data_IF_393102432700
#
_entry.id   IF_393102432700
#
_cell.length_a   1.000
_cell.length_b   1.000
_cell.length_c   1.000
_cell.angle_alpha   90.00
_cell.angle_beta   90.00
_cell.angle_gamma   90.00
#
_symmetry.space_group_name_H-M   'P 1'
#
loop_
_entity.id
_entity.type
_entity.pdbx_description
1 polymer ?
#
# COMPACT_ATOMS: atom_id res chain seq x y z
N UNK A 1 7.29 1.06 0.37
CA UNK A 1 6.17 0.49 0.34
C UNK A 1 5.62 -0.23 -0.84
N UNK A 2 5.39 -1.63 -1.35
CA UNK A 2 4.97 -2.03 -2.54
C UNK A 2 3.83 -1.51 -3.37
N UNK A 3 2.67 -1.06 -2.54
CA UNK A 3 1.69 0.04 -3.08
C UNK A 3 2.28 1.45 -4.17
N UNK A 4 3.09 1.58 -4.09
CA UNK A 4 3.99 2.81 -4.73
C UNK A 4 4.96 2.35 -5.79
N UNK A 5 5.06 1.12 -5.46
CA UNK A 5 6.15 0.74 -6.51
C UNK A 5 5.09 0.34 -7.84
N UNK A 6 3.61 0.67 -7.61
CA UNK A 6 2.61 0.55 -8.72
C UNK A 6 2.18 1.43 -9.65
N UNK A 7 1.92 2.63 -8.63
CA UNK A 7 1.34 3.65 -8.80
C UNK A 7 1.82 4.95 -8.66
N UNK A 8 2.97 5.59 -8.28
CA UNK A 8 3.99 6.29 -7.88
C UNK A 8 3.00 6.52 -6.17
N UNK A 9 3.56 7.86 -5.49
CA UNK A 9 3.02 8.56 -4.60
C UNK A 9 1.91 9.43 -5.18
N UNK A 10 2.09 10.31 -6.01
CA UNK A 10 1.30 11.50 -6.21
C UNK A 10 0.87 11.09 -7.74
N UNK A 11 -0.30 11.08 -8.27
CA UNK A 11 -0.19 11.56 -9.37
C UNK A 11 -1.25 12.91 -9.67
N UNK A 12 -1.27 13.24 -11.23
CA UNK A 12 -1.88 14.57 -11.75
C UNK A 12 -2.49 13.90 -12.60
N UNK A 13 -4.10 14.01 -12.75
CA UNK A 13 -4.23 13.64 -13.57
C UNK A 13 -5.97 14.59 -13.98
N UNK A 14 -6.79 14.35 -15.07
CA UNK A 14 -7.87 15.40 -15.32
C UNK A 14 -8.96 15.24 -14.16
N UNK A 15 -9.64 16.65 -13.59
CA UNK A 15 -9.86 16.74 -12.71
C UNK A 15 -11.81 15.69 -13.17
N UNK A 16 -12.21 16.35 -14.28
CA UNK A 16 -12.99 15.17 -14.74
C UNK A 16 -12.99 13.67 -14.62
N UNK A 17 -11.91 12.91 -14.85
CA UNK A 17 -11.80 11.58 -14.68
C UNK A 17 -12.06 10.98 -12.84
N UNK A 18 -11.69 12.28 -12.09
CA UNK A 18 -11.96 11.99 -10.20
C UNK A 18 -13.31 11.77 -10.53
N UNK A 19 -14.25 12.98 -10.84
CA UNK A 19 -15.65 13.58 -10.76
C UNK A 19 -16.44 11.89 -11.63
N UNK A 20 -16.42 11.18 -12.81
CA UNK A 20 -16.95 10.67 -13.34
C UNK A 20 -16.63 9.05 -13.37
N UNK A 21 -15.20 8.97 -12.40
CA UNK A 21 -15.11 8.03 -12.58
C UNK A 21 -14.33 6.60 -13.81
N UNK A 22 -14.18 7.67 -14.90
CA UNK A 22 -13.87 7.33 -16.08
C UNK A 22 -12.72 8.09 -16.43
N UNK A 23 -11.82 7.48 -17.55
CA UNK A 23 -10.51 7.77 -17.50
C UNK A 23 -10.56 9.35 -18.80
N UNK A 24 -10.53 10.35 -18.70
CA UNK A 24 -10.65 11.37 -19.02
C UNK A 24 -8.95 11.54 -19.61
N UNK A 25 -8.55 12.56 -20.75
CA UNK A 25 -7.56 12.47 -21.27
C UNK A 25 -7.44 14.10 -20.90
N UNK A 26 -5.96 14.32 -20.43
CA UNK A 26 -5.47 15.30 -20.35
C UNK A 26 -3.75 15.63 -20.68
N UNK A 27 -3.70 17.02 -21.72
CA UNK A 27 -2.16 17.02 -22.37
C UNK A 27 -0.79 17.55 -21.10
N UNK A 28 -0.36 16.69 -21.71
CA UNK A 28 1.09 16.78 -21.07
C UNK A 28 2.08 17.22 -21.73
N UNK A 29 2.54 18.40 -21.69
CA UNK A 29 3.67 19.06 -22.52
C UNK A 29 4.77 18.83 -21.92
N UNK A 30 6.19 18.94 -22.60
CA UNK A 30 7.01 18.56 -22.29
C UNK A 30 7.29 19.62 -20.76
N UNK A 31 7.01 20.74 -21.48
CA UNK A 31 7.45 22.21 -20.33
C UNK A 31 6.61 21.67 -19.13
N UNK A 32 5.37 21.03 -18.65
CA UNK A 32 5.08 20.60 -17.75
C UNK A 32 5.34 19.66 -17.00
N UNK A 33 6.42 18.38 -17.50
CA UNK A 33 6.83 17.18 -17.15
C UNK A 33 8.44 18.00 -16.56
N UNK A 34 8.95 19.18 -17.16
CA UNK A 34 10.23 19.39 -17.01
C UNK A 34 9.89 20.54 -15.14
N UNK A 35 9.07 21.44 -15.27
CA UNK A 35 8.21 22.08 -13.55
C UNK A 35 7.59 20.92 -12.85
N UNK A 36 6.95 19.94 -13.04
CA UNK A 36 6.89 18.65 -12.23
C UNK A 36 8.06 18.26 -11.61
N UNK A 37 8.57 18.04 -12.66
CA UNK A 37 10.54 17.15 -12.48
C UNK A 37 11.26 18.09 -11.39
N UNK A 38 11.22 19.71 -11.64
CA UNK A 38 11.91 20.34 -11.18
C UNK A 38 11.16 20.83 -9.75
N UNK A 39 10.44 20.41 -8.99
CA UNK A 39 9.99 20.64 -7.85
C UNK A 39 10.63 19.87 -6.69
N UNK A 40 11.08 20.18 -5.64
CA UNK A 40 11.85 20.15 -4.57
C UNK A 40 11.61 18.82 -4.47
N UNK A 41 11.95 17.81 -3.61
CA UNK A 41 11.68 16.33 -3.38
C UNK A 41 10.80 15.28 -4.36
N UNK A 42 10.94 15.65 -5.33
CA UNK A 42 10.38 14.93 -6.86
C UNK A 42 11.79 14.19 -6.90
N UNK A 43 11.58 12.97 -7.04
CA UNK A 43 12.53 11.40 -7.33
C UNK A 43 12.54 11.31 -9.06
N UNK A 44 10.83 10.91 -9.60
CA UNK A 44 10.65 10.76 -10.78
C UNK A 44 9.81 10.92 -11.12
N UNK A 45 9.74 11.23 -12.62
CA UNK A 45 8.21 11.76 -13.59
C UNK A 45 7.87 11.09 -14.54
N UNK A 46 6.70 10.40 -14.43
CA UNK A 46 6.30 9.28 -15.89
C UNK A 46 4.70 9.69 -16.43
N UNK A 47 4.61 9.38 -17.30
CA UNK A 47 2.98 9.53 -18.17
C UNK A 47 2.73 8.22 -18.52
N UNK A 48 1.70 8.45 -17.92
CA UNK A 48 0.45 6.80 -18.33
C UNK A 48 -0.11 7.01 -18.66
N UNK A 49 -1.27 6.05 -19.10
CA UNK A 49 -2.21 5.87 -19.93
C UNK A 49 -3.29 4.41 -19.91
N UNK A 50 -4.47 5.04 -18.86
CA UNK A 50 -5.17 3.26 -18.43
C UNK A 50 -6.43 3.43 -19.57
N UNK A 51 -6.83 1.84 -19.38
CA UNK A 51 -7.73 1.80 -20.15
C UNK A 51 -8.82 0.47 -19.34
N UNK A 52 -9.71 0.37 -19.43
CA UNK A 52 -10.31 -0.38 -18.95
C UNK A 52 -10.83 -1.51 -20.30
N UNK A 53 -10.61 -2.73 -19.96
CA UNK A 53 -10.80 -3.72 -20.70
C UNK A 53 -11.07 -5.37 -20.10
N UNK A 54 -11.35 -6.27 -21.14
CA UNK A 54 -11.72 -7.13 -21.04
C UNK A 54 -10.76 -8.30 -22.15
N UNK A 55 -10.06 -9.15 -21.26
CA UNK A 55 -8.67 -10.09 -22.05
C UNK A 55 -10.08 -10.98 -21.61
N UNK A 56 -10.04 -12.16 -22.71
CA UNK A 56 -10.78 -13.43 -23.29
C UNK A 56 -9.77 -14.28 -23.76
N UNK A 57 -9.85 -15.87 -23.74
CA UNK A 57 -9.48 -16.62 -24.30
C UNK A 57 -10.56 -17.47 -24.51
N UNK A 58 -10.64 -19.04 -25.38
CA UNK A 58 -11.71 -19.76 -25.76
C UNK A 58 -12.14 -20.35 -24.29
N UNK A 59 -12.08 -20.14 -23.19
CA UNK A 59 -12.75 -20.77 -22.13
C UNK A 59 -13.34 -19.53 -20.93
N UNK A 60 -12.52 -18.65 -21.00
CA UNK A 60 -12.64 -17.66 -19.88
C UNK A 60 -12.48 -15.99 -20.31
N UNK A 61 -12.99 -14.99 -19.85
CA UNK A 61 -12.29 -13.73 -19.81
C UNK A 61 -12.29 -13.21 -18.81
N UNK A 62 -11.70 -11.66 -18.28
CA UNK A 62 -11.26 -11.34 -17.10
C UNK A 62 -11.04 -10.03 -17.73
N UNK A 63 -11.97 -8.96 -16.46
CA UNK A 63 -12.05 -7.50 -16.69
C UNK A 63 -10.16 -7.06 -16.22
N UNK A 64 -9.87 -6.35 -17.14
CA UNK A 64 -8.55 -5.63 -16.58
C UNK A 64 -7.90 -4.20 -16.89
N UNK A 65 -7.43 -3.66 -15.65
CA UNK A 65 -7.24 -2.32 -16.54
C UNK A 65 -5.72 -2.52 -17.05
N UNK A 66 -6.04 -2.24 -18.63
CA UNK A 66 -4.38 -2.00 -18.77
C UNK A 66 -3.52 -0.56 -18.48
N UNK A 67 -2.56 -0.94 -18.17
CA UNK A 67 -1.71 0.74 -17.59
C UNK A 67 -0.35 0.65 -18.67
N UNK A 68 -0.85 1.53 -19.86
CA UNK A 68 0.50 2.13 -20.90
C UNK A 68 1.70 3.26 -19.96
N UNK A 69 2.97 2.83 -20.23
CA UNK A 69 3.80 2.88 -19.68
C UNK A 69 4.80 3.44 -20.88
N UNK A 70 5.58 4.70 -20.91
CA UNK A 70 6.57 5.02 -22.02
C UNK A 70 8.14 4.46 -21.55
N UNK A 71 8.88 5.12 -22.66
CA UNK A 71 10.29 5.58 -21.91
C UNK A 71 10.87 5.56 -20.67
N UNK A 72 10.41 6.47 -20.28
CA UNK A 72 10.56 6.92 -18.88
C UNK A 72 10.15 5.87 -17.70
N UNK A 73 9.76 5.02 -17.94
CA UNK A 73 8.73 4.06 -17.04
C UNK A 73 10.04 3.73 -15.92
N UNK A 74 10.25 3.66 -14.83
CA UNK A 74 10.83 2.97 -13.76
C UNK A 74 10.53 1.73 -13.55
N UNK A 75 11.08 1.10 -14.03
CA UNK A 75 11.02 -0.45 -14.45
C UNK A 75 11.16 -1.65 -13.24
N UNK A 76 12.30 -0.84 -12.01
CA UNK A 76 13.09 -1.56 -11.57
C UNK A 76 12.55 -2.59 -10.46
N UNK A 77 10.67 -1.78 -9.92
CA UNK A 77 9.91 -2.37 -8.94
C UNK A 77 9.38 -3.74 -9.74
N UNK A 78 8.83 -3.19 -11.35
CA UNK A 78 8.16 -4.53 -11.98
C UNK A 78 9.17 -5.73 -12.38
N UNK A 79 10.79 -5.32 -13.17
CA UNK A 79 11.61 -6.37 -12.92
C UNK A 79 12.12 -7.06 -11.33
N UNK A 80 12.19 -6.80 -10.62
CA UNK A 80 12.43 -7.13 -8.80
C UNK A 80 10.54 -8.48 -8.83
N UNK A 81 10.00 -8.10 -8.96
CA UNK A 81 8.62 -9.13 -9.58
C UNK A 81 8.67 -9.71 -10.32
N UNK A 82 9.39 -9.92 -11.57
CA UNK A 82 9.22 -10.86 -12.96
C UNK A 82 9.30 -12.43 -11.94
N UNK A 83 8.49 -12.83 -12.20
CA UNK A 83 8.46 -14.88 -12.10
C UNK A 83 8.96 -15.56 -13.83
N UNK A 84 8.31 -15.05 -14.47
CA UNK A 84 8.34 -15.74 -15.69
C UNK A 84 8.33 -14.40 -17.12
N UNK A 85 9.06 -14.79 -18.13
CA UNK A 85 9.33 -13.75 -19.37
C UNK A 85 10.48 -12.71 -18.91
N UNK A 86 10.43 -11.59 -19.70
CA UNK A 86 11.31 -10.32 -19.97
C UNK A 86 10.20 -9.05 -19.66
N UNK A 87 10.26 -8.15 -19.60
CA UNK A 87 9.74 -7.03 -19.87
C UNK A 87 9.67 -6.81 -21.50
N UNK A 88 9.11 -6.42 -22.15
CA UNK A 88 8.95 -5.44 -23.21
C UNK A 88 9.65 -4.17 -23.12
N UNK A 89 9.99 -3.88 -24.37
CA UNK A 89 10.44 -2.27 -24.28
C UNK A 89 9.21 -1.30 -24.33
N UNK A 90 9.26 -0.65 -23.42
CA UNK A 90 7.96 0.10 -23.41
C UNK A 90 8.39 1.24 -24.23
N UNK A 91 7.58 1.93 -25.32
CA UNK A 91 7.41 2.81 -26.18
C UNK A 91 6.52 3.61 -26.24
N UNK A 92 6.63 5.01 -26.57
CA UNK A 92 5.65 5.91 -27.03
C UNK A 92 5.46 6.33 -28.17
N UNK A 93 6.11 6.06 -29.10
CA UNK A 93 6.32 5.76 -30.62
C UNK A 93 6.09 4.39 -31.20
N UNK A 94 5.89 2.99 -30.80
CA UNK A 94 5.90 2.16 -31.40
C UNK A 94 5.20 1.45 -30.32
N UNK A 95 3.99 0.56 -31.47
CA UNK A 95 3.56 -0.51 -30.74
C UNK A 95 3.99 -1.97 -30.69
N UNK A 96 4.25 -2.22 -29.35
CA UNK A 96 5.02 -3.65 -28.82
C UNK A 96 4.04 -4.43 -29.25
N UNK A 97 2.33 -4.49 -28.96
CA UNK A 97 1.64 -5.16 -28.50
C UNK A 97 1.98 -6.57 -27.64
N UNK A 98 2.65 -6.31 -26.86
CA UNK A 98 3.20 -6.89 -25.72
C UNK A 98 2.29 -6.75 -24.52
N UNK A 99 2.28 -7.62 -23.74
CA UNK A 99 1.90 -7.20 -22.54
C UNK A 99 2.81 -7.90 -21.58
N UNK A 100 2.52 -7.44 -19.69
CA UNK A 100 3.01 -7.90 -18.69
C UNK A 100 1.40 -8.10 -18.06
N UNK A 101 1.33 -9.77 -17.41
CA UNK A 101 0.36 -9.98 -16.54
C UNK A 101 0.91 -10.22 -15.57
N UNK A 102 -0.41 -10.69 -14.54
CA UNK A 102 -0.08 -10.71 -13.29
C UNK A 102 -0.13 -12.35 -13.42
N UNK A 103 0.40 -12.96 -12.32
CA UNK A 103 0.26 -14.50 -12.08
C UNK A 103 -1.30 -15.17 -11.75
N UNK A 104 -2.09 -14.11 -11.13
CA UNK A 104 -3.37 -14.11 -11.11
C UNK A 104 -3.96 -14.28 -12.19
N UNK A 105 -3.77 -13.18 -13.39
CA UNK A 105 -4.68 -13.58 -14.39
C UNK A 105 -4.02 -14.38 -15.32
N UNK A 106 -2.78 -14.36 -14.94
CA UNK A 106 -1.98 -16.27 -15.85
C UNK A 106 -2.71 -17.39 -15.57
N UNK A 107 -3.17 -17.53 -14.07
CA UNK A 107 -3.58 -18.87 -13.88
C UNK A 107 -5.06 -18.96 -14.17
N UNK A 108 -5.80 -17.82 -13.77
CA UNK A 108 -7.24 -17.96 -14.20
C UNK A 108 -7.46 -17.89 -15.38
N UNK A 109 -6.52 -17.42 -16.41
CA UNK A 109 -6.96 -17.19 -17.86
C UNK A 109 -6.06 -18.33 -18.32
N UNK A 110 -5.39 -19.31 -17.79
CA UNK A 110 -4.47 -20.69 -18.61
C UNK A 110 -3.50 -20.25 -20.07
N UNK A 111 -3.03 -18.41 -19.02
CA UNK A 111 -2.03 -17.86 -20.18
C UNK A 111 -0.36 -18.45 -19.65
N UNK A 112 0.45 -18.46 -20.47
CA UNK A 112 1.34 -18.62 -20.43
C UNK A 112 2.46 -17.44 -21.18
N UNK A 113 3.51 -17.26 -21.10
CA UNK A 113 4.57 -16.38 -21.55
C UNK A 113 4.63 -16.64 -23.33
N UNK A 114 4.67 -15.99 -23.60
CA UNK A 114 4.05 -16.31 -25.45
C UNK A 114 3.31 -16.71 -26.00
N UNK A 115 1.87 -16.83 -25.18
CA UNK A 115 0.45 -16.73 -25.56
C UNK A 115 -0.01 -15.60 -25.93
N UNK A 116 -1.13 -15.63 -26.98
CA UNK A 116 -1.75 -14.80 -28.02
C UNK A 116 -3.15 -14.51 -27.34
N UNK A 117 -3.17 -13.65 -26.85
CA UNK A 117 -5.12 -13.57 -25.86
C UNK A 117 -5.47 -12.22 -26.70
N UNK A 118 -6.85 -12.17 -27.10
CA UNK A 118 -7.68 -11.25 -27.35
C UNK A 118 -7.95 -9.99 -26.13
N UNK A 119 -7.90 -8.78 -26.15
CA UNK A 119 -8.15 -7.86 -25.96
C UNK A 119 -9.80 -6.80 -26.30
N UNK A 120 -10.58 -6.83 -25.48
CA UNK A 120 -12.26 -5.92 -26.05
C UNK A 120 -12.06 -4.91 -25.30
N UNK A 121 -12.15 -3.82 -25.81
CA UNK A 121 -12.35 -2.40 -25.13
C UNK A 121 -13.51 -1.92 -25.65
N UNK A 122 -14.11 -1.36 -24.77
CA UNK A 122 -16.09 -0.91 -25.07
C UNK A 122 -15.61 0.89 -24.89
N UNK A 123 -15.83 1.32 -25.73
CA UNK A 123 -15.92 2.94 -25.95
C UNK A 123 -17.12 2.99 -27.10
N UNK A 124 -17.28 3.82 -27.97
CA UNK A 124 -18.35 4.01 -28.48
C UNK A 124 -17.99 3.11 -29.53
N UNK A 125 -17.38 2.36 -29.98
CA UNK A 125 -17.21 1.01 -30.60
C UNK A 125 -16.72 -0.18 -29.88
N UNK A 126 -16.63 -1.57 -30.18
CA UNK A 126 -16.18 -2.48 -29.39
C UNK A 126 -14.63 -2.35 -30.28
N UNK A 127 -13.91 -2.33 -29.91
CA UNK A 127 -12.15 -2.54 -30.07
C UNK A 127 -11.59 -3.96 -29.61
N UNK A 128 -11.33 -4.67 -30.60
CA UNK A 128 -10.38 -5.95 -30.59
C UNK A 128 -9.24 -5.74 -30.83
N UNK A 129 -8.36 -6.32 -30.09
CA UNK A 129 -6.67 -6.33 -29.70
C UNK A 129 -6.11 -7.79 -29.39
N UNK A 130 -5.18 -8.13 -30.22
CA UNK A 130 -4.49 -8.90 -30.10
C UNK A 130 -3.07 -8.90 -29.26
N UNK A 131 -2.85 -9.49 -27.96
CA UNK A 131 -1.96 -9.36 -27.38
C UNK A 131 -1.02 -10.35 -27.37
N UNK A 132 0.40 -10.30 -26.92
CA UNK A 132 1.14 -11.46 -26.90
C UNK A 132 1.69 -11.31 -25.22
N UNK A 133 1.52 -12.22 -24.47
CA UNK A 133 2.19 -12.17 -23.16
C UNK A 133 3.73 -12.32 -23.56
N UNK A 134 4.75 -11.63 -22.75
CA UNK A 134 5.52 -11.09 -22.74
C UNK A 134 6.00 -11.48 -21.51
N UNK A 135 5.67 -11.33 -20.51
CA UNK A 135 5.98 -11.88 -19.21
C UNK A 135 5.01 -12.16 -18.43
N UNK A 136 5.34 -12.94 -16.96
CA UNK A 136 4.09 -12.98 -16.04
C UNK A 136 5.07 -12.41 -14.39
N UNK A 137 4.37 -11.78 -13.95
CA UNK A 137 4.93 -10.82 -12.67
C UNK A 137 4.04 -11.10 -11.41
N UNK A 138 4.12 -11.39 -10.21
CA UNK A 138 3.95 -11.57 -9.03
C UNK A 138 4.25 -10.44 -7.34
N UNK A 139 2.93 -9.41 -7.23
CA UNK A 139 3.71 -8.53 -6.31
C UNK A 139 2.98 -8.84 -4.69
N UNK A 140 2.47 -9.95 -5.37
CA UNK A 140 1.54 -10.52 -3.82
C UNK A 140 -0.01 -9.60 -3.10
N UNK A 141 0.03 -8.10 -4.20
CA UNK A 141 -0.82 -7.27 -4.16
C UNK A 141 -2.33 -7.50 -4.32
N UNK A 142 -3.02 -8.28 -4.20
CA UNK A 142 -4.08 -9.00 -4.64
C UNK A 142 -5.08 -7.82 -5.52
N UNK A 143 -4.93 -6.69 -4.93
CA UNK A 143 -5.85 -6.10 -5.49
C UNK A 143 -5.09 -5.38 -7.04
N UNK A 144 -4.02 -5.14 -6.77
CA UNK A 144 -3.19 -5.12 -8.37
C UNK A 144 -3.36 -6.34 -9.02
N UNK A 145 -2.93 -7.53 -8.46
CA UNK A 145 -2.68 -8.36 -9.20
C UNK A 145 -3.48 -8.68 -9.76
N UNK A 146 -5.23 -8.54 -9.31
CA UNK A 146 -6.05 -9.35 -9.97
C UNK A 146 -6.29 -8.30 -11.67
N UNK A 147 -6.31 -7.32 -11.81
CA UNK A 147 -6.65 -6.44 -12.95
C UNK A 147 -5.82 -5.42 -14.16
N UNK A 148 -4.26 -5.59 -13.27
CA UNK A 148 -3.44 -4.31 -13.39
C UNK A 148 -2.77 -5.33 -14.79
N UNK A 149 -2.82 -4.86 -15.89
CA UNK A 149 -2.24 -5.28 -17.08
C UNK A 149 -1.06 -4.57 -17.64
N UNK A 150 0.60 -4.18 -17.51
CA UNK A 150 1.39 -3.30 -18.42
C UNK A 150 1.60 -3.53 -20.15
N UNK A 151 1.40 -2.35 -20.41
CA UNK A 151 1.66 -2.49 -21.82
C UNK A 151 2.50 -1.02 -22.32
N UNK A 152 2.93 -0.87 -23.74
CA UNK A 152 3.60 0.08 -23.64
C UNK A 152 1.93 1.59 -24.02
N UNK A 153 2.84 2.39 -23.56
CA UNK A 153 2.04 3.92 -24.11
C UNK A 153 1.49 4.26 -24.84
N UNK A 154 1.88 3.87 -26.08
CA UNK A 154 1.63 4.22 -27.45
C UNK A 154 0.69 3.41 -27.80
N UNK A 155 0.05 1.87 -27.54
CA UNK A 155 -0.67 1.46 -27.78
C UNK A 155 -1.66 1.62 -27.39
N UNK A 156 -1.90 2.11 -25.94
CA UNK A 156 -3.00 2.70 -25.11
C UNK A 156 -3.05 3.57 -25.00
N UNK A 157 -2.38 4.92 -25.76
CA UNK A 157 -3.05 6.20 -26.32
C UNK A 157 -4.10 5.80 -27.54
N UNK A 158 -3.68 4.95 -28.52
CA UNK A 158 -4.30 4.81 -29.70
C UNK A 158 -5.40 3.83 -29.15
N UNK A 159 -5.84 2.80 -28.38
CA UNK A 159 -7.11 2.26 -27.99
C UNK A 159 -8.01 3.34 -27.53
N UNK A 160 -7.65 4.27 -26.70
CA UNK A 160 -8.17 5.28 -25.93
C UNK A 160 -8.63 6.06 -27.77
N UNK A 161 -8.01 6.59 -28.33
CA UNK A 161 -8.12 7.43 -29.95
C UNK A 161 -7.67 9.01 -29.51
N UNK A 162 -7.21 8.74 -28.34
CA UNK A 162 -6.35 10.06 -27.91
C UNK A 162 -5.82 10.95 -28.98
N UNK A 163 -5.02 12.33 -28.46
CA UNK A 163 -4.21 12.86 -29.03
C UNK A 163 -2.70 12.72 -28.64
N UNK A 164 -1.71 12.36 -29.74
CA UNK A 164 -0.48 12.25 -29.05
C UNK A 164 0.34 12.19 -28.09
N UNK A 165 -0.22 13.86 -27.54
CA UNK A 165 0.24 14.68 -26.53
C UNK A 165 -0.82 14.70 -25.18
N UNK A 166 -1.58 13.80 -25.30
CA UNK A 166 -2.84 13.38 -24.14
C UNK A 166 -2.44 12.03 -23.87
N UNK A 167 -2.82 11.89 -22.60
CA UNK A 167 -2.84 11.02 -21.18
C UNK A 167 -3.20 10.85 -20.31
N UNK A 168 -3.86 9.57 -19.70
CA UNK A 168 -4.19 9.56 -18.45
C UNK A 168 -4.03 10.68 -17.24
N UNK A 169 -2.52 10.71 -17.24
CA UNK A 169 -1.79 11.88 -16.45
C UNK A 169 -0.76 11.13 -16.16
N UNK A 170 0.26 12.07 -15.23
CA UNK A 170 1.72 12.30 -14.89
C UNK A 170 1.40 11.50 -13.87
N UNK A 171 2.46 10.66 -13.49
CA UNK A 171 2.83 9.60 -12.04
C UNK A 171 4.18 10.06 -11.31
N UNK A 172 4.20 10.30 -9.97
CA UNK A 172 5.36 11.44 -9.76
C UNK A 172 5.71 10.55 -8.26
N UNK A 173 7.06 10.00 -8.31
CA UNK A 173 7.87 9.47 -7.47
C UNK A 173 8.36 10.45 -6.84
N UNK A 174 8.21 10.46 -5.21
CA UNK A 174 9.18 11.37 -4.40
C UNK A 174 10.16 10.36 -3.22
N UNK A 175 11.21 11.01 -3.29
CA UNK A 175 12.37 10.66 -2.43
C UNK A 175 12.59 10.05 -1.38
N UNK A 176 10.94 11.14 -0.09
CA UNK A 176 10.92 10.87 0.69
C UNK A 176 9.48 10.47 1.35
N UNK A 177 9.30 9.56 1.86
CA UNK A 177 7.78 9.16 2.10
C UNK A 177 7.21 10.34 2.87
N UNK A 178 7.93 10.67 3.81
CA UNK A 178 7.26 11.85 4.59
C UNK A 178 7.33 12.89 4.45
N UNK A 179 7.73 13.40 2.87
CA UNK A 179 7.75 14.72 2.28
C UNK A 179 6.54 14.69 1.48
N UNK A 180 5.67 13.17 1.37
CA UNK A 180 4.63 13.22 0.74
C UNK A 180 3.70 14.64 0.55
N UNK A 181 2.99 14.69 1.88
CA UNK A 181 1.93 16.17 1.59
C UNK A 181 2.69 17.58 1.15
N UNK A 182 3.86 17.22 1.89
CA UNK A 182 4.66 18.54 1.21
C UNK A 182 4.81 19.02 0.19
N UNK A 183 5.40 18.23 -0.69
CA UNK A 183 5.98 18.02 -2.60
C UNK A 183 4.15 18.04 -3.07
N UNK A 184 2.91 16.97 -2.42
CA UNK A 184 1.81 17.38 -3.25
C UNK A 184 1.20 18.67 -2.96
N UNK A 185 1.47 19.19 -1.90
CA UNK A 185 1.23 20.55 -1.35
C UNK A 185 1.52 21.63 -2.94
N UNK A 186 2.80 21.70 -3.27
CA UNK A 186 3.30 22.51 -3.79
C UNK A 186 3.57 22.09 -5.45
N UNK A 187 3.29 20.83 -5.74
CA UNK A 187 2.21 20.83 -7.04
C UNK A 187 1.02 21.04 -6.72
N UNK A 188 0.05 21.21 -5.89
CA UNK A 188 -1.07 21.38 -6.09
C UNK A 188 -0.96 23.12 -6.63
N UNK A 189 -0.09 23.69 -5.78
CA UNK A 189 -0.02 25.11 -6.37
C UNK A 189 0.23 25.75 -7.48
N UNK A 190 1.57 24.53 -8.24
CA UNK A 190 1.93 24.75 -9.49
C UNK A 190 0.67 24.48 -10.44
N UNK A 191 0.06 23.50 -10.58
CA UNK A 191 -0.53 22.82 -11.42
C UNK A 191 -2.21 22.64 -11.57
N UNK A 192 -2.68 22.50 -10.36
CA UNK A 192 -4.30 22.62 -10.20
C UNK A 192 -4.96 23.80 -10.67
N UNK A 193 -4.52 25.20 -11.14
CA UNK A 193 -4.91 26.03 -11.41
C UNK A 193 -4.81 26.24 -12.92
N UNK A 194 -3.75 25.29 -13.59
CA UNK A 194 -3.69 25.22 -14.46
C UNK A 194 -5.08 24.57 -15.84
N UNK A 195 -5.36 25.01 -16.62
CA UNK A 195 -5.84 24.21 -17.90
C UNK A 195 -5.27 24.09 -19.02
N UNK A 196 -5.42 23.12 -19.35
CA UNK A 196 -4.86 21.88 -20.81
C UNK A 196 -5.15 23.01 -21.70
N UNK A 197 -4.71 22.66 -23.08
CA UNK A 197 -4.77 22.92 -24.32
C UNK A 197 -6.05 22.57 -24.94
N UNK A 198 -7.05 21.61 -24.31
CA UNK A 198 -8.13 20.81 -24.91
C UNK A 198 -9.72 21.21 -23.88
N UNK A 199 -9.06 22.29 -22.78
CA UNK A 199 -9.90 22.89 -21.87
C UNK A 199 -10.31 21.91 -20.18
N UNK A 200 -9.38 20.78 -20.83
CA UNK A 200 -9.04 20.04 -19.02
C UNK A 200 -8.38 20.78 -18.08
N UNK A 201 -9.06 20.52 -16.96
CA UNK A 201 -8.21 21.03 -15.85
C UNK A 201 -7.70 19.56 -15.04
N UNK A 202 -6.00 20.26 -14.70
CA UNK A 202 -5.14 19.41 -13.84
C UNK A 202 -5.55 19.15 -12.46
N UNK A 203 -5.72 17.84 -11.53
CA UNK A 203 -5.60 17.98 -10.31
C UNK A 203 -5.06 16.84 -10.21
N UNK A 204 -4.23 17.33 -8.79
CA UNK A 204 -3.22 16.37 -7.99
C UNK A 204 -3.43 15.78 -6.92
N UNK A 205 -3.62 14.54 -6.84
CA UNK A 205 -3.94 13.32 -6.02
C UNK A 205 -2.94 12.90 -5.32
N UNK A 206 -2.98 12.48 -4.18
CA UNK A 206 -1.92 11.82 -3.31
C UNK A 206 -2.53 10.09 -3.52
N UNK A 207 -1.57 9.01 -3.31
CA UNK A 207 -2.05 7.74 -3.75
C UNK A 207 -3.18 7.08 -2.32
N UNK A 208 -2.98 7.83 -1.60
CA UNK A 208 -3.84 8.20 -0.28
C UNK A 208 -5.28 8.39 -0.50
N UNK A 209 -5.51 9.64 -1.53
CA UNK A 209 -6.87 9.93 -2.24
C UNK A 209 -7.47 9.27 -3.18
N UNK A 210 -6.64 8.75 -3.99
CA UNK A 210 -6.59 7.25 -5.31
C UNK A 210 -7.40 6.42 -4.63
N UNK A 211 -6.53 5.91 -3.24
CA UNK A 211 -6.91 4.60 -2.65
C UNK A 211 -7.43 4.36 -1.56
N UNK A 212 -8.65 5.25 -1.12
CA UNK A 212 -8.91 5.65 0.67
C UNK A 212 -9.67 4.39 1.33
N UNK A 213 -10.12 3.53 0.43
CA UNK A 213 -10.68 1.73 1.24
C UNK A 213 -9.44 1.67 1.89
N UNK A 214 -7.81 1.56 1.21
CA UNK A 214 -7.40 0.32 1.62
C UNK A 214 -6.30 1.38 2.78
N UNK A 215 -6.28 2.94 2.62
CA UNK A 215 -5.85 3.75 3.65
C UNK A 215 -6.91 3.78 5.13
N UNK A 216 -7.97 3.74 4.56
CA UNK A 216 -9.29 3.81 5.77
C UNK A 216 -8.93 2.62 6.28
N UNK A 217 -8.91 1.21 6.47
CA UNK A 217 -8.93 0.23 6.77
C UNK A 217 -7.61 -0.05 7.41
N UNK A 218 -6.73 0.57 6.85
CA UNK A 218 -5.05 0.61 7.91
C UNK A 218 -5.53 1.45 9.29
N UNK A 219 -6.16 2.17 8.69
CA UNK A 219 -6.03 3.31 9.75
C UNK A 219 -7.21 2.79 10.85
N UNK A 220 -8.41 1.96 10.41
CA UNK A 220 -9.18 1.02 11.50
C UNK A 220 -8.37 -0.04 12.12
N UNK A 221 -7.39 -0.67 11.72
CA UNK A 221 -6.33 -1.00 12.37
C UNK A 221 -5.79 -0.57 13.57
N UNK A 222 -5.43 0.97 13.12
CA UNK A 222 -4.57 0.88 14.55
C UNK A 222 -5.90 1.64 15.60
N UNK A 223 -7.17 1.50 15.15
CA UNK A 223 -8.17 2.18 16.13
C UNK A 223 -8.00 1.12 17.01
N UNK A 224 -8.06 -0.21 16.15
CA UNK A 224 -8.99 -1.19 16.94
C UNK A 224 -7.59 -1.66 17.82
N UNK A 225 -6.12 -1.58 17.53
CA UNK A 225 -4.52 -1.53 18.50
C UNK A 225 -5.58 -1.14 19.91
N UNK A 226 -5.35 0.34 19.41
CA UNK A 226 -5.86 1.21 20.97
C UNK A 226 -6.98 0.87 21.71
N UNK A 227 -7.98 0.39 21.16
CA UNK A 227 -9.04 -0.01 21.97
C UNK A 227 -8.66 -0.69 22.37
N UNK A 228 -8.24 -2.25 22.13
CA UNK A 228 -7.77 -3.30 22.76
C UNK A 228 -6.90 -3.28 23.59
N UNK A 229 -5.60 -2.34 23.94
CA UNK A 229 -4.67 -1.96 24.36
C UNK A 229 -5.69 -0.91 25.71
N UNK A 230 -6.28 -0.11 25.76
CA UNK A 230 -7.39 0.72 26.58
C UNK A 230 -8.01 -0.12 27.35
N UNK A 231 -8.86 -1.25 26.56
CA UNK A 231 -9.25 -2.25 27.22
C UNK A 231 -8.33 -3.26 28.35
N UNK A 232 -7.33 -3.44 28.12
CA UNK A 232 -5.95 -5.04 28.61
C UNK A 232 -5.60 -3.67 29.40
N UNK A 233 -5.41 -2.60 29.62
CA UNK A 233 -5.05 -2.37 30.62
C UNK A 233 -6.20 -1.92 31.91
N UNK A 234 -6.80 -1.42 31.59
CA UNK A 234 -8.42 -1.56 32.24
C UNK A 234 -8.54 -2.53 33.01
N UNK A 235 -8.79 -4.00 32.28
CA UNK A 235 -8.68 -5.43 32.94
C UNK A 235 -7.54 -5.31 34.32
N UNK A 236 -6.18 -4.72 33.37
CA UNK A 236 -5.42 -5.25 34.60
C UNK A 236 -5.07 -4.16 35.36
N UNK A 237 -5.48 -2.83 35.55
CA UNK A 237 -6.02 -2.08 36.55
C UNK A 237 -6.78 -3.02 37.81
N UNK A 238 -8.41 -3.09 37.12
CA UNK A 238 -9.17 -3.89 38.22
C UNK A 238 -8.57 -5.12 38.91
N UNK A 239 -7.79 -6.16 37.95
CA UNK A 239 -6.97 -7.00 38.37
C UNK A 239 -5.78 -6.79 39.71
N UNK A 240 -5.65 -5.23 39.42
CA UNK A 240 -4.37 -5.04 40.60
C UNK A 240 -4.99 -4.95 41.80
N UNK A 241 -5.78 -3.72 41.31
CA UNK A 241 -6.75 -3.52 42.90
C UNK A 241 -7.07 -4.44 43.28
N UNK A 242 -7.91 -5.12 42.80
CA UNK A 242 -8.61 -6.68 43.46
C UNK A 242 -7.08 -7.56 44.25
N UNK A 243 -6.34 -7.29 43.53
CA UNK A 243 -5.17 -8.22 44.36
C UNK A 243 -4.43 -7.84 45.18
N UNK A 244 -4.49 -6.35 45.41
CA UNK A 244 -4.03 -5.46 46.57
C UNK A 244 -4.56 -5.51 47.57
N UNK A 245 -5.99 -5.69 47.40
CA UNK A 245 -7.16 -5.33 48.14
C UNK A 245 -7.18 -6.72 49.53
N UNK A 246 -6.82 -7.83 48.24
CA UNK A 246 -6.53 -9.33 49.16
C UNK A 246 -5.47 -9.16 50.06
N UNK A 247 -4.49 -8.62 49.71
CA UNK A 247 -3.10 -8.71 50.19
C UNK A 247 -3.42 -8.03 51.61
N UNK A 248 -3.89 -6.92 51.25
CA UNK A 248 -4.11 -5.55 52.42
C UNK A 248 -5.66 -6.44 53.51
N UNK A 249 -6.25 -6.71 52.98
CA UNK A 249 -6.68 -7.89 54.18
C UNK A 249 -6.40 -9.22 54.89
N UNK A 250 -5.41 -10.32 54.14
CA UNK A 250 -4.06 -10.78 54.72
C UNK A 250 -3.86 -10.25 55.99
N UNK A 251 -3.17 -9.17 55.84
CA UNK A 251 -2.07 -8.19 56.56
C UNK A 251 -2.67 -7.39 57.48
N UNK A 252 -4.32 -7.83 57.85
CA UNK A 252 -4.60 -6.76 58.38
C UNK A 252 -4.18 -7.18 59.93
N UNK A 253 -3.65 -8.20 60.45
CA UNK A 253 -2.51 -8.18 61.88
C UNK A 253 -1.30 -7.51 62.13
N UNK A 254 -0.93 -7.33 60.99
CA UNK A 254 0.70 -6.96 60.91
C UNK A 254 0.12 -5.31 60.97
N UNK A 255 -0.77 -4.68 60.18
CA UNK A 255 -1.48 -3.60 60.23
C UNK A 255 -1.56 -2.86 61.61
N UNK A 256 -2.21 -3.67 62.84
CA UNK A 256 -2.50 -3.97 63.30
C UNK A 256 -1.48 -3.54 65.02
N UNK A 257 -0.24 -4.35 64.92
CA UNK A 257 1.11 -4.48 65.28
C UNK A 257 1.68 -3.11 65.33
N UNK A 258 1.75 -2.84 63.96
CA UNK A 258 2.14 -1.59 63.49
C UNK A 258 1.81 -0.30 63.49
N UNK A 259 0.21 -0.25 63.82
CA UNK A 259 -0.52 0.39 64.67
C UNK A 259 -0.30 0.85 66.45
N UNK A 260 -0.35 -0.40 66.75
CA UNK A 260 0.40 -0.44 68.63
C UNK A 260 1.83 -0.03 68.55
N UNK A 261 2.15 -0.25 67.46
CA UNK A 261 4.26 0.04 67.74
C UNK A 261 4.17 2.32 67.59
N UNK A 262 2.91 2.69 67.30
CA UNK A 262 2.71 4.14 66.62
C UNK A 262 2.94 4.62 65.38
N UNK A 263 2.56 3.30 64.76
CA UNK A 263 2.94 3.87 62.77
C UNK A 263 1.81 5.08 62.39
N UNK A 264 2.27 5.21 61.66
CA UNK A 264 1.16 6.88 61.26
C UNK A 264 0.53 6.07 60.09
N UNK A 265 -0.98 5.87 59.94
CA UNK A 265 -1.44 5.44 58.12
C UNK A 265 -0.72 6.33 57.16
N UNK A 266 -0.27 7.27 56.83
CA UNK A 266 0.95 7.75 55.65
C UNK A 266 2.28 6.75 55.88
N UNK A 267 2.81 6.21 56.80
CA UNK A 267 3.52 5.43 56.63
C UNK A 267 3.22 4.00 56.15
N UNK A 268 1.93 3.40 56.73
CA UNK A 268 1.78 2.02 56.47
C UNK A 268 1.23 2.01 55.15
N UNK A 269 0.60 3.29 54.53
CA UNK A 269 -0.04 3.31 53.42
C UNK A 269 1.35 3.30 51.79
N UNK A 270 2.46 3.93 52.20
CA UNK A 270 3.46 4.14 51.64
C UNK A 270 4.34 2.44 51.87
N UNK A 271 4.33 1.69 52.65
CA UNK A 271 4.46 0.28 52.39
C UNK A 271 3.63 -0.12 51.64
N UNK A 272 2.98 -0.64 51.52
CA UNK A 272 1.91 -1.00 50.38
C UNK A 272 1.75 -0.51 49.12
N UNK A 273 2.17 0.72 49.20
CA UNK A 273 2.58 1.21 48.02
C UNK A 273 3.92 0.77 47.13
N UNK A 274 4.62 0.91 48.01
CA UNK A 274 5.95 0.08 47.37
C UNK A 274 6.11 -1.38 46.86
N UNK A 275 5.02 -2.01 48.12
CA UNK A 275 5.16 -3.24 47.27
C UNK A 275 4.22 -3.37 46.43
N UNK A 276 3.33 -3.02 45.46
CA UNK A 276 2.68 -2.69 44.26
C UNK A 276 3.49 -2.40 43.35
N UNK A 277 4.04 -1.48 43.62
CA UNK A 277 5.39 -0.70 42.52
C UNK A 277 6.23 -1.62 42.54
N UNK A 278 6.59 -2.44 43.29
CA UNK A 278 7.36 -3.79 43.17
C UNK A 278 7.50 -4.69 42.36
N UNK A 279 5.81 -5.46 42.82
CA UNK A 279 4.89 -6.76 42.19
C UNK A 279 5.07 -6.04 40.68
N UNK A 280 4.81 -4.98 40.71
CA UNK A 280 3.75 -4.45 38.91
C UNK A 280 5.71 -4.62 38.07
N UNK A 281 6.56 -3.86 38.72
CA UNK A 281 7.75 -3.52 38.52
C UNK A 281 8.52 -4.94 37.65
N UNK A 282 8.18 -6.02 38.44
CA UNK A 282 8.48 -7.92 38.45
C UNK A 282 7.60 -8.31 36.94
N UNK A 283 6.43 -8.19 37.55
CA UNK A 283 5.78 -8.76 36.20
C UNK A 283 5.65 -7.68 35.00
N UNK A 284 6.05 -6.28 34.82
CA UNK A 284 6.52 -6.00 33.69
C UNK A 284 7.55 -6.36 32.60
N UNK A 285 8.29 -7.04 33.96
CA UNK A 285 9.62 -7.42 33.51
C UNK A 285 10.01 -8.30 32.78
N UNK A 286 9.11 -9.61 33.57
CA UNK A 286 8.99 -11.06 33.34
C UNK A 286 7.83 -10.94 31.83
N UNK A 287 6.58 -10.14 31.70
CA UNK A 287 5.77 -9.59 30.57
C UNK A 287 6.61 -9.55 29.50
N UNK A 288 7.44 -8.19 29.55
CA UNK A 288 8.34 -7.71 28.27
C UNK A 288 9.36 -8.81 28.12
N UNK A 289 9.85 -9.82 28.51
CA UNK A 289 10.55 -10.82 28.35
C UNK A 289 9.86 -11.76 27.53
N UNK A 290 9.12 -12.53 28.31
CA UNK A 290 8.36 -13.24 27.46
C UNK A 290 7.36 -12.90 25.93
N UNK A 291 6.94 -11.26 25.71
CA UNK A 291 6.17 -10.70 24.76
C UNK A 291 7.48 -10.84 23.79
N UNK A 292 8.57 -10.46 24.01
CA UNK A 292 9.78 -10.48 23.28
C UNK A 292 10.37 -11.56 22.72
N UNK A 293 10.12 -12.49 23.49
CA UNK A 293 10.65 -13.91 23.22
C UNK A 293 9.93 -14.56 22.09
N UNK A 294 8.27 -14.20 22.53
CA UNK A 294 7.29 -14.97 21.71
C UNK A 294 7.75 -14.42 20.15
N UNK A 295 7.81 -12.99 20.17
CA UNK A 295 8.14 -12.28 19.05
C UNK A 295 9.28 -12.86 17.93
N UNK A 296 10.04 -12.69 18.53
CA UNK A 296 11.54 -13.25 18.24
C UNK A 296 11.49 -14.40 17.89
N UNK A 297 10.72 -15.57 18.14
CA UNK A 297 10.26 -16.71 17.85
C UNK A 297 9.49 -16.99 16.28
N UNK A 298 8.52 -16.39 17.02
CA UNK A 298 7.69 -15.96 15.26
C UNK A 298 8.53 -15.70 14.26
N UNK A 299 9.29 -14.68 14.64
CA UNK A 299 10.28 -13.77 13.48
C UNK A 299 11.18 -15.26 12.80
N UNK A 300 11.67 -16.01 13.75
CA UNK A 300 12.63 -17.06 13.40
C UNK A 300 12.04 -18.46 12.93
N UNK A 301 10.80 -18.98 13.38
CA UNK A 301 9.90 -19.47 13.07
C UNK A 301 8.81 -19.68 12.12
N UNK A 302 8.60 -18.70 11.89
CA UNK A 302 7.39 -18.47 10.67
C UNK A 302 6.11 -19.20 10.58
N UNK A 303 6.03 -19.70 12.06
CA UNK A 303 4.95 -20.52 12.87
C UNK A 303 3.69 -19.85 12.59
N UNK A 304 3.12 -18.92 12.43
CA UNK A 304 1.95 -18.10 12.22
C UNK A 304 2.08 -17.19 10.70
N UNK A 305 2.09 -18.35 9.51
CA UNK A 305 1.96 -17.53 8.50
C UNK A 305 0.40 -16.68 8.45
N UNK A 306 0.35 -15.49 8.19
CA UNK A 306 -0.84 -15.07 7.79
C UNK A 306 -0.83 -14.81 6.29
N UNK A 307 -2.00 -15.41 5.94
CA UNK A 307 -2.20 -15.61 4.73
C UNK A 307 -2.49 -14.31 3.73
N UNK A 308 -1.82 -13.31 3.00
CA UNK A 308 -1.70 -12.74 2.56
C UNK A 308 -2.89 -12.10 1.66
N UNK A 309 -3.77 -12.76 1.55
CA UNK A 309 -5.26 -12.89 0.32
C UNK A 309 -6.30 -12.54 1.37
N UNK A 310 -6.15 -12.84 2.99
CA UNK A 310 -7.14 -12.41 3.87
C UNK A 310 -6.87 -10.70 4.52
N UNK A 311 -5.70 -10.76 4.63
CA UNK A 311 -5.17 -9.57 5.34
C UNK A 311 -4.64 -8.62 4.28
N UNK A 312 -4.98 -8.21 3.70
CA UNK A 312 -3.88 -6.54 2.89
C UNK A 312 -2.95 -6.47 3.64
N UNK A 313 -1.82 -7.84 4.20
CA UNK A 313 -0.48 -7.26 5.40
C UNK A 313 0.39 -7.43 4.44
N UNK A 314 0.25 -7.02 2.79
CA UNK A 314 1.32 -6.85 2.33
C UNK A 314 2.67 -5.96 3.04
N UNK A 315 2.18 -5.05 3.71
CA UNK A 315 3.11 -4.11 4.26
C UNK A 315 3.94 -4.85 5.86
N UNK A 316 3.14 -5.82 6.09
CA UNK A 316 3.84 -6.39 7.66
C UNK A 316 5.46 -7.16 7.26
N UNK A 317 5.22 -7.50 5.87
CA UNK A 317 6.35 -8.65 5.67
C UNK A 317 7.55 -7.78 4.57
N UNK A 318 8.30 -6.71 5.12
CA UNK A 318 9.42 -5.78 4.39
C UNK A 318 10.61 -6.54 5.27
N UNK A 319 10.52 -7.57 6.14
CA UNK A 319 11.59 -8.07 6.08
C UNK A 319 12.09 -9.29 5.18
N UNK A 320 13.31 -9.21 4.92
CA UNK A 320 13.62 -10.49 3.85
C UNK A 320 13.91 -11.35 4.51
N UNK A 321 13.12 -12.44 4.25
CA UNK A 321 13.16 -13.67 4.58
C UNK A 321 14.82 -13.96 4.56
N UNK A 322 15.21 -14.99 5.46
CA UNK A 322 16.60 -15.86 5.54
C UNK A 322 16.79 -16.62 4.31
N UNK A 323 15.47 -16.98 4.17
CA UNK A 323 15.74 -17.98 2.15
C UNK A 323 15.44 -17.23 1.27
N UNK A 324 15.43 -16.01 1.33
CA UNK A 324 15.81 -14.81 -0.53
C UNK A 324 17.43 -14.67 -0.23
N UNK A 325 17.92 -15.07 0.17
CA UNK A 325 19.53 -14.69 0.30
C UNK A 325 20.28 -16.33 -0.40
N UNK A 326 19.63 -17.90 -0.35
CA UNK A 326 20.16 -18.60 -0.35
C UNK A 326 20.01 -19.65 -2.00
N UNK A 327 19.22 -18.93 -2.90
CA UNK A 327 19.00 -19.34 -4.09
C UNK A 327 20.33 -18.09 -5.00
#
# INVERSE_FOLDING_TARGET
SKVVGFGSHIQIQNYASVTTNSPQPIAVPPALMKEVGDVEGVAHVQRFCNKEGILKTDADFKGILLHGVGAEFDASFLKAHMEEGELPSFSDTVASNRIVISRQIADELHLEVGSKVFAYFFENSVRTRRFTVSGIYCTHLTEFDKALVFTDLYTCNRLNAWAPDQYSGIEISVKDLNRVDEVSGALIKLVNRKTDAYGGSYVTMTIQELYPQIFAWLSLLDVNVWVILALMVSVAGFTMISGLLIIILERTNFIGIMKALGATNRGIRHIFLYFAVFVMGKGLLWGNIIGIGIVVLQHYTGMFRLDASIYYVCLLYTSPSPRDYAA
#
